data_IF_148968416727
#
_entry.id   IF_148968416727
#
_cell.length_a   1.000
_cell.length_b   1.000
_cell.length_c   1.000
_cell.angle_alpha   90.00
_cell.angle_beta   90.00
_cell.angle_gamma   90.00
#
_symmetry.space_group_name_H-M   'P 1'
#
loop_
_entity.id
_entity.type
_entity.pdbx_description
1 polymer ?
#
# COMPACT_ATOMS: atom_id res chain seq x y z
N UNK A 1 8.01 -3.98 -12.03
CA UNK A 1 7.90 -4.77 -11.10
C UNK A 1 7.10 -5.80 -10.62
N UNK A 2 5.59 -4.87 -10.41
CA UNK A 2 4.64 -5.57 -9.87
C UNK A 2 3.74 -6.46 -10.61
N UNK A 3 3.86 -6.87 -12.00
CA UNK A 3 3.87 -8.20 -13.02
C UNK A 3 4.77 -9.57 -12.45
N UNK A 4 5.49 -8.93 -12.53
CA UNK A 4 6.36 -10.47 -11.98
C UNK A 4 5.91 -10.59 -10.76
N UNK A 5 6.32 -10.04 -9.70
CA UNK A 5 5.82 -10.38 -8.16
C UNK A 5 4.70 -11.10 -8.44
N UNK A 6 3.57 -10.68 -8.96
CA UNK A 6 2.18 -11.48 -9.22
C UNK A 6 2.34 -12.66 -9.88
N UNK A 7 3.04 -12.87 -11.20
CA UNK A 7 3.54 -14.16 -11.69
C UNK A 7 4.31 -14.98 -10.93
N UNK A 8 5.26 -14.65 -9.76
CA UNK A 8 5.66 -15.33 -9.01
C UNK A 8 5.22 -16.15 -7.69
N UNK A 9 3.63 -14.77 -7.56
CA UNK A 9 2.79 -15.79 -6.43
C UNK A 9 1.46 -16.78 -6.95
N UNK A 10 1.58 -16.63 -8.59
CA UNK A 10 0.64 -17.50 -9.40
C UNK A 10 1.86 -18.46 -9.81
N UNK A 11 2.63 -18.46 -9.54
CA UNK A 11 3.54 -19.73 -9.58
C UNK A 11 3.82 -20.63 -8.28
N UNK A 12 3.48 -20.06 -7.13
CA UNK A 12 3.46 -20.46 -5.75
C UNK A 12 4.88 -20.57 -5.05
N UNK A 13 5.76 -19.60 -5.73
CA UNK A 13 6.99 -19.20 -4.94
C UNK A 13 7.04 -18.08 -3.49
N UNK A 14 6.01 -17.55 -3.58
CA UNK A 14 5.70 -16.26 -3.42
C UNK A 14 4.35 -16.08 -2.62
N UNK A 15 4.21 -15.57 -0.90
CA UNK A 15 3.01 -15.18 -0.34
C UNK A 15 2.97 -14.14 -0.24
N UNK A 16 2.12 -13.21 0.11
CA UNK A 16 2.01 -11.90 0.71
C UNK A 16 0.92 -11.71 2.00
N UNK A 17 0.33 -13.11 2.04
CA UNK A 17 -0.85 -12.81 3.35
C UNK A 17 -0.22 -12.66 4.65
N UNK A 18 1.14 -12.65 4.95
CA UNK A 18 1.88 -11.94 6.20
C UNK A 18 2.49 -10.30 5.72
N UNK A 19 2.59 -9.92 4.44
CA UNK A 19 3.12 -8.40 4.24
C UNK A 19 2.32 -7.61 4.77
N UNK A 20 2.96 -6.33 5.03
CA UNK A 20 2.57 -5.42 5.45
C UNK A 20 2.98 -4.24 4.72
N UNK A 21 2.51 -3.86 3.24
CA UNK A 21 3.04 -2.70 2.60
C UNK A 21 2.45 -1.37 3.16
N UNK A 22 3.31 -0.39 3.20
CA UNK A 22 3.29 1.17 3.71
C UNK A 22 3.57 2.03 1.90
N UNK A 23 2.10 2.32 1.55
CA UNK A 23 2.76 3.16 0.38
C UNK A 23 3.24 4.71 0.98
N UNK A 24 3.85 4.89 -0.17
CA UNK A 24 4.70 6.34 0.21
C UNK A 24 3.97 7.52 0.19
N UNK A 25 2.78 7.80 -0.87
CA UNK A 25 2.19 8.51 -0.54
C UNK A 25 0.75 8.74 -1.22
N UNK A 26 -0.10 9.70 -0.87
CA UNK A 26 -1.58 10.04 -1.61
C UNK A 26 -1.76 11.46 -2.07
N UNK A 27 -2.29 11.65 -3.05
CA UNK A 27 -3.20 12.76 -3.59
C UNK A 27 -3.96 13.48 -2.35
N UNK A 28 -3.91 14.45 -1.86
CA UNK A 28 -4.39 15.39 -1.20
C UNK A 28 -5.98 15.66 -1.69
N UNK A 29 -7.01 15.56 -1.06
CA UNK A 29 -8.72 15.78 -1.86
C UNK A 29 -8.50 15.36 -3.16
N UNK A 30 -8.24 14.62 -3.66
CA UNK A 30 -8.73 13.47 -4.56
C UNK A 30 -9.33 12.19 -4.34
N UNK A 31 -10.63 12.03 -4.33
CA UNK A 31 -11.62 11.08 -4.26
C UNK A 31 -10.44 9.59 -4.15
N UNK A 32 -11.17 8.80 -2.97
CA UNK A 32 -10.56 7.30 -3.38
C UNK A 32 -10.72 6.41 -4.70
N UNK A 33 -11.45 6.78 -4.75
CA UNK A 33 -12.34 5.78 -6.09
C UNK A 33 -11.84 6.12 -7.11
N UNK A 34 -11.40 7.37 -7.63
CA UNK A 34 -11.05 7.88 -8.34
C UNK A 34 -9.79 7.04 -9.12
N UNK A 35 -9.93 6.98 -10.84
CA UNK A 35 -8.69 6.05 -11.04
C UNK A 35 -7.42 6.27 -10.89
N UNK A 36 -7.35 7.52 -10.69
CA UNK A 36 -5.78 8.06 -10.99
C UNK A 36 -5.18 8.22 -9.32
N UNK A 37 -6.05 8.06 -8.59
CA UNK A 37 -5.45 7.85 -6.89
C UNK A 37 -4.20 6.72 -6.70
N UNK A 38 -3.66 7.00 -6.10
CA UNK A 38 -3.16 6.17 -5.71
C UNK A 38 -3.46 4.76 -4.70
N UNK A 39 -4.59 4.70 -4.46
CA UNK A 39 -5.36 3.62 -3.88
C UNK A 39 -5.49 2.75 -5.16
N UNK A 40 -6.37 3.58 -6.40
CA UNK A 40 -6.64 2.75 -7.18
C UNK A 40 -5.42 1.82 -8.21
N UNK A 41 -4.60 3.08 -8.14
CA UNK A 41 -3.80 2.26 -8.86
C UNK A 41 -2.66 1.23 -8.53
N UNK A 42 -2.66 1.31 -6.56
CA UNK A 42 -2.41 -0.11 -6.23
C UNK A 42 -3.09 -1.21 -6.41
N UNK A 43 -4.63 -0.98 -6.26
CA UNK A 43 -5.41 -2.23 -6.06
C UNK A 43 -5.54 -2.57 -7.38
N UNK A 44 -5.91 -2.01 -8.50
CA UNK A 44 -6.07 -2.50 -10.07
C UNK A 44 -4.45 -3.13 -10.29
N UNK A 45 -3.30 -2.46 -10.00
CA UNK A 45 -2.07 -3.21 -10.41
C UNK A 45 -1.49 -4.16 -9.93
N UNK A 46 -2.07 -3.97 -8.65
CA UNK A 46 -0.75 -5.43 -7.78
C UNK A 46 -2.40 -6.05 -6.36
N UNK A 47 -2.66 -4.95 -5.74
CA UNK A 47 -3.12 -5.48 -4.19
C UNK A 47 -4.32 -6.74 -4.65
N UNK A 48 -5.11 -6.65 -5.61
CA UNK A 48 -6.55 -7.39 -6.10
C UNK A 48 -5.79 -8.81 -6.96
N UNK A 49 -4.57 -8.72 -7.21
CA UNK A 49 -3.94 -10.09 -8.49
C UNK A 49 -3.38 -11.48 -6.96
N UNK A 50 -2.76 -10.83 -5.68
CA UNK A 50 -2.19 -11.39 -5.03
C UNK A 50 -2.97 -12.17 -3.80
N UNK A 51 -2.50 -12.76 -2.58
CA UNK A 51 -3.19 -13.45 -1.51
C UNK A 51 -3.28 -12.12 -0.24
N UNK A 52 -2.75 -10.70 -0.58
CA UNK A 52 -2.48 -9.72 0.51
C UNK A 52 -4.11 -9.88 1.31
N UNK A 53 -3.72 -9.55 2.44
CA UNK A 53 -5.05 -8.97 3.30
C UNK A 53 -5.56 -7.72 3.38
N UNK A 54 -6.46 -7.09 3.08
CA UNK A 54 -6.88 -5.70 2.68
C UNK A 54 -6.84 -4.92 4.09
N UNK A 55 -6.72 -5.18 5.24
CA UNK A 55 -6.26 -4.84 6.61
C UNK A 55 -4.37 -4.48 6.42
N UNK A 56 -4.33 -5.67 5.56
CA UNK A 56 -2.05 -4.98 5.94
C UNK A 56 -2.17 -3.59 4.50
N UNK A 57 -2.69 -3.40 3.97
CA UNK A 57 -2.65 -2.93 2.53
C UNK A 57 -3.00 -1.07 3.22
N UNK A 58 -1.43 -0.72 3.61
CA UNK A 58 -1.94 1.05 4.28
C UNK A 58 -1.35 1.58 2.87
N UNK A 59 -2.22 2.58 2.89
CA UNK A 59 -2.13 3.64 2.28
C UNK A 59 -2.49 4.92 2.88
N UNK A 60 -2.03 6.11 2.84
CA UNK A 60 -2.33 7.34 3.62
C UNK A 60 -3.63 7.92 2.59
N UNK A 61 -4.85 8.44 3.79
CA UNK A 61 -5.87 8.78 3.49
C UNK A 61 -5.43 10.66 3.21
N UNK A 62 -5.54 10.93 1.87
CA UNK A 62 -5.52 12.07 1.34
C UNK A 62 -6.73 13.13 1.94
N UNK A 63 -7.80 12.56 2.03
CA UNK A 63 -8.54 13.10 2.74
C UNK A 63 -9.75 13.26 3.98
N UNK A 64 -8.42 12.91 4.88
CA UNK A 64 -8.44 12.92 6.03
C UNK A 64 -8.80 14.32 6.83
N UNK A 65 -9.73 14.50 7.67
CA UNK A 65 -10.14 16.17 8.34
C UNK A 65 -8.79 16.13 9.10
N UNK A 66 -7.86 15.79 9.44
CA UNK A 66 -6.75 16.13 9.87
C UNK A 66 -5.33 15.62 9.24
N UNK A 67 -4.89 16.15 8.55
CA UNK A 67 -3.69 15.24 7.40
C UNK A 67 -2.47 15.08 8.53
N UNK A 68 -2.03 16.05 9.12
CA UNK A 68 -1.14 16.15 10.36
C UNK A 68 -1.32 14.83 11.12
N UNK A 69 -2.36 14.80 11.82
CA UNK A 69 -3.19 13.54 12.17
C UNK A 69 -2.99 11.97 11.73
N UNK A 70 -3.22 12.20 10.33
CA UNK A 70 -3.31 11.04 9.60
C UNK A 70 -1.71 10.41 9.12
N UNK A 71 -0.57 11.72 8.89
CA UNK A 71 0.71 11.04 8.97
C UNK A 71 1.15 10.65 10.51
N UNK A 72 0.83 10.95 11.30
CA UNK A 72 1.73 10.83 12.79
C UNK A 72 1.13 9.40 13.02
N UNK A 73 -0.77 9.54 12.84
CA UNK A 73 -0.58 7.81 13.03
C UNK A 73 -0.50 6.66 11.90
N UNK A 74 0.01 6.95 10.66
CA UNK A 74 0.79 6.31 9.79
C UNK A 74 1.87 5.74 9.99
N UNK A 75 2.69 6.69 10.25
CA UNK A 75 4.09 6.34 11.46
C UNK A 75 3.97 5.37 12.77
N UNK A 76 2.89 5.49 13.25
CA UNK A 76 2.76 4.62 14.54
C UNK A 76 2.66 3.39 13.75
N UNK A 77 1.71 3.48 12.50
CA UNK A 77 1.86 1.97 12.09
C UNK A 77 2.78 1.19 11.39
N UNK A 78 3.42 2.19 10.89
CA UNK A 78 4.86 1.39 10.85
C UNK A 78 6.03 1.15 11.99
N UNK A 79 5.73 2.23 13.44
CA UNK A 79 6.90 1.58 14.25
C UNK A 79 5.69 0.34 14.69
N UNK A 80 4.78 0.42 14.73
CA UNK A 80 4.08 -1.02 15.52
C UNK A 80 4.22 -2.17 14.42
N UNK A 81 4.29 -1.77 13.32
CA UNK A 81 4.59 -3.41 12.07
C UNK A 81 6.36 -4.13 12.48
N UNK A 82 7.21 -3.02 13.20
CA UNK A 82 8.30 -3.46 13.24
C UNK A 82 9.60 -2.13 12.40
N UNK A 83 8.99 -1.45 11.92
CA UNK A 83 9.45 -0.79 10.89
C UNK A 83 9.27 -1.00 9.41
N UNK A 84 10.56 -0.55 8.63
CA UNK A 84 10.63 -0.94 6.88
C UNK A 84 11.58 -1.98 7.06
N UNK A 85 11.46 -3.14 6.34
CA UNK A 85 12.46 -3.87 5.76
C UNK A 85 12.68 -3.48 4.67
N UNK A 86 12.31 -3.79 3.75
CA UNK A 86 12.30 -2.60 2.56
C UNK A 86 11.67 -1.81 1.64
N UNK A 87 12.59 -0.88 1.47
CA UNK A 87 12.02 0.10 0.60
C UNK A 87 11.99 0.21 -0.50
N UNK A 88 11.03 0.31 -1.73
CA UNK A 88 11.42 0.36 -3.01
C UNK A 88 10.43 1.25 -3.71
N UNK A 89 11.16 2.53 -4.03
CA UNK A 89 11.10 4.00 -4.52
C UNK A 89 11.37 3.56 -6.24
N UNK A 90 11.13 4.57 -6.91
CA UNK A 90 11.77 4.69 -8.53
C UNK A 90 12.63 6.10 -8.30
N UNK A 91 13.25 6.29 -9.66
CA UNK A 91 13.55 7.74 -9.65
C UNK A 91 12.72 8.95 -10.36
#
# INVERSE_FOLDING_TARGET
MYRNLIEFYKRGELSFKYVKPSNMDEYVGLPRDHPESYHSYMWDNFFKHIDILPENAHILDGNAADLVQECNQFEEKIKAAGGVDVFVGGE
#
